data_IF_077587087210
#
_entry.id   IF_077587087210
#
_cell.length_a   1.000
_cell.length_b   1.000
_cell.length_c   1.000
_cell.angle_alpha   90.00
_cell.angle_beta   90.00
_cell.angle_gamma   90.00
#
_symmetry.space_group_name_H-M   'P 1'
#
loop_
_entity.id
_entity.type
_entity.pdbx_description
1 polymer ?
#
# COMPACT_ATOMS: atom_id res chain seq x y z
N UNK A 1 -14.14 14.23 -18.65
CA UNK A 1 -14.55 14.49 -17.10
C UNK A 1 -13.51 13.78 -16.17
N UNK A 2 -12.91 13.95 -15.12
CA UNK A 2 -12.37 13.03 -14.38
C UNK A 2 -13.14 12.24 -13.56
N UNK A 3 -13.01 10.78 -13.49
CA UNK A 3 -13.89 9.81 -13.02
C UNK A 3 -14.03 10.14 -11.21
N UNK A 4 -12.88 10.81 -10.57
CA UNK A 4 -12.94 11.11 -9.14
C UNK A 4 -13.61 12.58 -8.66
N UNK A 5 -14.42 13.75 -10.01
CA UNK A 5 -15.04 14.82 -9.48
C UNK A 5 -16.17 14.51 -8.65
N UNK A 6 -16.47 14.73 -7.38
CA UNK A 6 -17.60 14.56 -6.77
C UNK A 6 -17.40 13.28 -6.00
N UNK A 7 -16.94 12.62 -6.59
CA UNK A 7 -16.69 10.97 -5.81
C UNK A 7 -15.62 10.97 -4.31
N UNK A 8 -16.63 10.43 -3.62
CA UNK A 8 -15.67 9.67 -2.18
C UNK A 8 -14.89 9.27 -2.34
N UNK A 9 -13.46 9.32 -1.95
CA UNK A 9 -12.86 8.42 -1.81
C UNK A 9 -12.41 8.49 -0.22
N UNK A 10 -11.96 7.36 -0.17
CA UNK A 10 -11.36 6.92 1.35
C UNK A 10 -10.10 6.66 1.45
N UNK A 11 -9.04 6.73 1.99
CA UNK A 11 -7.83 6.78 1.74
C UNK A 11 -7.06 6.57 2.90
N UNK A 12 -6.61 4.96 3.92
CA UNK A 12 -5.77 5.02 5.17
C UNK A 12 -4.07 5.00 4.64
N UNK A 13 -3.49 5.97 5.35
CA UNK A 13 -2.36 5.75 5.69
C UNK A 13 -1.71 7.30 5.12
N UNK A 14 -2.67 8.27 5.24
CA UNK A 14 -3.22 9.51 4.16
C UNK A 14 -1.64 10.58 4.87
N UNK A 15 -1.38 10.33 6.45
CA UNK A 15 -0.25 11.56 6.46
C UNK A 15 1.13 11.21 6.10
N UNK A 16 1.10 10.39 5.36
CA UNK A 16 2.93 10.61 4.83
C UNK A 16 2.91 9.86 2.91
N UNK A 17 3.98 9.97 2.12
CA UNK A 17 4.04 8.74 1.33
C UNK A 17 3.15 9.00 -0.18
N UNK A 18 3.07 7.79 -0.13
CA UNK A 18 2.17 7.67 -1.05
C UNK A 18 0.34 8.07 -1.16
N UNK A 19 -0.10 7.65 0.13
CA UNK A 19 -1.23 8.43 0.74
C UNK A 19 -1.78 9.57 0.43
N UNK A 20 -0.43 10.81 1.08
CA UNK A 20 -0.42 11.73 0.87
C UNK A 20 -0.32 12.49 -0.38
N UNK A 21 0.42 11.80 -1.47
CA UNK A 21 0.73 11.66 -2.84
C UNK A 21 -0.71 11.94 -3.41
N UNK A 22 -1.33 10.79 -3.16
CA UNK A 22 -2.63 10.47 -3.58
C UNK A 22 -4.06 11.37 -3.35
N UNK A 23 -4.02 11.84 -2.04
CA UNK A 23 -4.59 13.07 -1.54
C UNK A 23 -4.81 14.26 -2.10
N UNK A 24 -3.90 14.48 -2.41
CA UNK A 24 -3.30 16.14 -2.66
C UNK A 24 -3.68 15.69 -4.92
N UNK A 25 -2.98 14.67 -5.18
CA UNK A 25 -3.86 14.48 -6.41
C UNK A 25 -5.23 14.30 -7.02
N UNK A 26 -5.87 13.55 -5.89
CA UNK A 26 -7.20 13.63 -5.76
C UNK A 26 -8.25 14.90 -5.75
N UNK A 27 -7.76 15.07 -4.82
CA UNK A 27 -8.48 16.31 -4.26
C UNK A 27 -8.55 17.60 -5.46
N UNK A 28 -7.07 17.58 -6.27
CA UNK A 28 -7.10 18.25 -7.16
C UNK A 28 -7.35 18.11 -8.77
N UNK A 29 -8.25 16.72 -8.70
CA UNK A 29 -9.25 16.23 -9.24
C UNK A 29 -11.03 16.26 -8.86
N UNK A 30 -10.89 17.48 -8.18
CA UNK A 30 -12.37 17.40 -7.67
C UNK A 30 -12.69 16.49 -6.79
N UNK A 31 -12.01 15.50 -6.55
CA UNK A 31 -12.58 14.19 -5.12
C UNK A 31 -12.95 15.05 -3.83
N UNK A 32 -14.22 14.40 -3.02
CA UNK A 32 -14.11 14.37 -1.82
C UNK A 32 -13.54 13.52 -0.59
N UNK A 33 -12.91 14.07 0.05
CA UNK A 33 -11.54 13.14 0.75
C UNK A 33 -11.94 12.60 2.12
N UNK A 34 -12.24 11.36 2.48
CA UNK A 34 -11.97 10.74 3.82
C UNK A 34 -10.39 10.44 3.89
N UNK A 35 -9.49 10.91 4.96
CA UNK A 35 -8.51 10.65 4.68
C UNK A 35 -8.13 10.19 6.41
N UNK A 36 -7.28 9.05 6.43
CA UNK A 36 -7.19 8.84 7.63
C UNK A 36 -6.10 8.30 7.83
N UNK A 37 -5.55 8.12 9.05
CA UNK A 37 -3.97 7.92 9.55
C UNK A 37 -4.28 8.08 10.98
N UNK A 38 -3.05 6.63 11.76
CA UNK A 38 -2.56 7.11 13.20
C UNK A 38 -2.04 8.25 13.40
N UNK A 39 -1.41 8.74 12.24
CA UNK A 39 -0.33 9.94 12.72
C UNK A 39 -1.07 11.29 12.34
N UNK A 40 -2.21 11.68 13.42
CA UNK A 40 -2.83 13.24 13.33
C UNK A 40 -1.82 14.12 12.63
N UNK A 41 -0.92 14.52 13.29
CA UNK A 41 -0.02 15.30 12.96
C UNK A 41 0.27 15.87 11.38
N UNK A 42 0.40 14.80 11.03
CA UNK A 42 0.88 13.89 9.30
C UNK A 42 -0.24 14.60 8.64
N UNK A 43 -1.50 13.99 9.50
CA UNK A 43 -2.83 13.98 8.66
C UNK A 43 -3.04 15.51 8.54
N UNK A 44 -3.02 16.83 9.26
CA UNK A 44 -3.45 17.70 9.38
C UNK A 44 -2.75 18.49 8.25
N UNK A 45 -1.25 18.26 8.21
CA UNK A 45 -0.40 18.59 7.56
C UNK A 45 -0.95 18.08 5.91
N UNK A 46 -1.08 17.25 5.49
CA UNK A 46 -1.89 16.63 4.30
C UNK A 46 -2.85 17.42 4.27
N UNK A 47 -4.12 17.55 4.56
CA UNK A 47 -5.16 18.42 4.88
C UNK A 47 -4.97 20.16 4.45
N UNK A 48 -3.54 20.53 4.96
CA UNK A 48 -3.79 21.83 4.90
C UNK A 48 -2.90 21.39 2.92
N UNK A 49 -2.20 20.78 2.71
CA UNK A 49 -1.51 20.89 1.59
C UNK A 49 -2.40 20.48 0.70
N UNK A 50 -3.91 20.37 0.70
CA UNK A 50 -5.19 20.21 -0.36
C UNK A 50 -5.14 21.41 -1.45
N UNK A 51 -5.67 21.33 -2.22
CA UNK A 51 -6.16 22.37 -3.05
C UNK A 51 -7.18 23.35 -2.63
N UNK A 52 -7.64 24.40 -2.50
CA UNK A 52 -8.04 25.32 -2.28
C UNK A 52 -9.58 24.79 -2.31
N UNK A 53 -10.53 24.41 -1.44
CA UNK A 53 -12.01 24.30 -1.76
C UNK A 53 -12.30 22.47 -1.41
N UNK A 54 -10.98 21.70 -1.49
CA UNK A 54 -11.48 20.20 -1.44
C UNK A 54 -11.94 19.98 -0.20
N UNK A 55 -13.26 19.73 -0.73
CA UNK A 55 -13.81 18.77 0.65
C UNK A 55 -13.28 17.30 1.36
N UNK A 56 -13.07 17.67 2.23
CA UNK A 56 -11.85 16.50 3.42
C UNK A 56 -12.47 16.85 4.80
N UNK A 57 -12.33 15.69 5.39
CA UNK A 57 -12.24 15.09 6.65
C UNK A 57 -11.41 14.41 6.92
N UNK A 58 -11.15 14.22 8.40
CA UNK A 58 -9.70 13.81 8.59
C UNK A 58 -10.05 12.70 10.00
N UNK A 59 -9.22 11.72 10.17
CA UNK A 59 -9.93 10.41 11.03
C UNK A 59 -8.65 9.81 11.70
N UNK A 60 -8.43 10.23 13.05
CA UNK A 60 -7.43 9.21 13.80
C UNK A 60 -7.67 7.69 13.78
N UNK A 61 -6.91 6.92 12.54
CA UNK A 61 -7.17 5.74 13.15
C UNK A 61 -6.59 4.72 13.06
N UNK A 62 -5.79 3.80 13.41
CA UNK A 62 -5.38 2.71 13.93
C UNK A 62 -6.08 1.75 13.13
N UNK A 63 -5.97 1.44 12.04
CA UNK A 63 -6.24 0.27 10.89
C UNK A 63 -5.92 -1.01 11.48
N UNK A 64 -4.95 -1.42 12.50
CA UNK A 64 -5.12 -2.81 13.09
C UNK A 64 -6.02 -3.10 14.02
N UNK A 65 -7.09 -2.00 14.62
CA UNK A 65 -8.71 -1.62 15.37
C UNK A 65 -9.11 -2.28 14.31
N UNK A 66 -9.97 -3.45 14.42
CA UNK A 66 -11.10 -4.43 13.79
C UNK A 66 -12.35 -3.20 13.95
N UNK A 67 -12.28 -2.92 15.24
CA UNK A 67 -13.58 -1.91 15.83
C UNK A 67 -13.67 -0.67 14.80
N UNK A 68 -12.53 -0.36 15.45
CA UNK A 68 -11.95 0.94 14.89
C UNK A 68 -12.05 1.41 13.25
N UNK A 69 -12.00 0.58 12.64
CA UNK A 69 -12.29 0.41 11.27
C UNK A 69 -13.50 0.78 10.50
N UNK A 70 -14.66 -0.08 11.54
CA UNK A 70 -16.06 -0.19 11.31
C UNK A 70 -16.69 0.85 11.65
N UNK A 71 -16.62 1.72 12.93
CA UNK A 71 -16.81 3.14 13.02
C UNK A 71 -16.20 4.02 12.05
N UNK A 72 -15.23 3.84 11.77
CA UNK A 72 -14.75 4.72 10.67
C UNK A 72 -15.45 4.78 9.32
N UNK A 73 -16.27 3.38 8.68
CA UNK A 73 -16.78 3.33 7.51
C UNK A 73 -18.18 3.72 7.99
N UNK A 74 -18.64 3.91 9.31
CA UNK A 74 -20.13 4.44 9.60
C UNK A 74 -19.71 5.95 9.57
N UNK A 75 -18.81 6.59 9.80
CA UNK A 75 -18.33 8.13 10.04
C UNK A 75 -18.44 8.32 8.93
N UNK A 76 -18.06 7.65 7.89
CA UNK A 76 -17.88 8.16 6.61
C UNK A 76 -19.06 8.09 5.86
N UNK A 77 -19.99 7.32 6.13
CA UNK A 77 -21.15 7.29 5.70
C UNK A 77 -22.22 8.72 6.52
N UNK A 78 -21.82 8.63 7.63
CA UNK A 78 -22.60 10.02 8.31
C UNK A 78 -22.45 10.90 7.55
N UNK A 79 -20.50 11.01 7.08
CA UNK A 79 -20.23 12.56 6.87
C UNK A 79 -20.41 12.76 5.21
N UNK A 80 -20.28 11.93 4.60
CA UNK A 80 -20.12 12.08 3.24
C UNK A 80 -21.30 11.19 2.45
N UNK A 81 -22.13 10.28 3.14
CA UNK A 81 -23.20 9.62 2.07
C UNK A 81 -23.02 8.62 2.39
N UNK A 82 -22.27 7.77 1.67
CA UNK A 82 -20.87 7.04 0.86
C UNK A 82 -19.62 7.12 0.63
N UNK A 83 -19.13 5.82 0.16
CA UNK A 83 -17.52 5.62 -0.66
C UNK A 83 -17.84 5.09 -1.94
N UNK A 84 -17.12 5.54 -2.68
CA UNK A 84 -16.95 5.44 -4.13
C UNK A 84 -15.66 4.63 -4.09
N UNK A 85 -14.39 5.13 -3.07
CA UNK A 85 -13.60 4.47 -4.13
C UNK A 85 -12.57 3.99 -2.08
N UNK A 86 -12.09 3.00 -2.37
CA UNK A 86 -11.37 3.15 -0.95
C UNK A 86 -9.73 1.98 -1.08
N UNK A 87 -9.31 3.64 -0.75
CA UNK A 87 -7.52 3.08 -1.09
C UNK A 87 -6.82 2.45 0.76
N UNK A 88 -6.83 0.95 0.65
CA UNK A 88 -6.56 0.78 1.54
C UNK A 88 -4.66 0.54 1.81
N UNK A 89 -4.30 1.71 2.03
CA UNK A 89 -2.72 2.56 1.68
C UNK A 89 -2.02 2.00 2.88
N UNK A 90 -2.18 2.16 4.23
CA UNK A 90 -1.99 1.97 5.42
C UNK A 90 -1.04 1.11 5.11
N UNK A 91 0.34 0.71 5.61
CA UNK A 91 1.09 -0.35 5.61
C UNK A 91 2.56 -0.08 6.80
N UNK A 92 3.52 -0.90 7.20
CA UNK A 92 4.58 -0.85 7.44
C UNK A 92 5.37 -1.65 7.09
N UNK A 93 6.81 -1.63 7.39
CA UNK A 93 7.92 -2.69 7.09
C UNK A 93 8.54 -3.21 8.53
N UNK A 94 8.72 -4.95 8.64
CA UNK A 94 9.38 -5.23 9.37
C UNK A 94 10.50 -6.07 8.68
N UNK A 95 12.28 -5.75 9.31
CA UNK A 95 13.13 -6.34 8.81
C UNK A 95 13.73 -7.23 9.86
N UNK A 96 13.55 -8.15 8.74
CA UNK A 96 14.48 -9.70 9.75
C UNK A 96 13.62 -11.12 8.77
N UNK A 97 14.51 -11.75 8.90
CA UNK A 97 14.29 -13.17 8.20
C UNK A 97 13.60 -13.89 9.49
N UNK A 98 13.17 -15.13 9.26
CA UNK A 98 12.14 -15.76 9.31
C UNK A 98 12.58 -16.24 10.86
N UNK A 99 13.80 -16.59 10.92
CA UNK A 99 14.68 -17.00 12.19
C UNK A 99 14.36 -15.83 13.41
N UNK A 100 15.05 -14.93 12.94
CA UNK A 100 15.27 -13.55 13.93
C UNK A 100 13.78 -12.79 13.92
N UNK A 101 12.55 -13.17 13.20
CA UNK A 101 11.42 -12.71 13.84
C UNK A 101 10.95 -13.24 14.87
N UNK A 102 10.47 -12.38 16.01
CA UNK A 102 9.45 -12.91 16.66
C UNK A 102 8.23 -13.16 16.15
N UNK A 103 7.52 -14.21 16.92
CA UNK A 103 5.54 -14.21 16.42
C UNK A 103 5.01 -13.16 16.54
N UNK A 104 5.08 -12.50 17.80
CA UNK A 104 4.83 -11.11 17.75
C UNK A 104 4.92 -9.75 16.94
N UNK A 105 6.20 -9.63 16.66
CA UNK A 105 6.67 -9.17 15.34
C UNK A 105 5.87 -9.55 14.26
N UNK A 106 5.94 -10.50 13.74
CA UNK A 106 4.78 -11.06 12.83
C UNK A 106 3.65 -10.48 12.75
N UNK A 107 3.18 -10.98 14.00
CA UNK A 107 1.64 -10.84 14.11
C UNK A 107 1.49 -9.27 14.03
N UNK A 108 2.34 -8.13 14.75
CA UNK A 108 2.16 -6.82 14.69
C UNK A 108 2.43 -6.30 13.18
N UNK A 109 2.88 -7.09 12.33
CA UNK A 109 2.82 -6.27 11.01
C UNK A 109 1.84 -7.12 10.22
N UNK A 110 1.26 -7.91 10.56
CA UNK A 110 0.21 -8.72 9.90
C UNK A 110 -1.26 -7.83 10.35
N UNK A 111 -1.36 -7.75 11.43
CA UNK A 111 -1.94 -6.57 12.02
C UNK A 111 -2.64 -5.43 11.08
N UNK A 112 -1.52 -4.65 10.72
CA UNK A 112 -1.52 -3.86 9.94
C UNK A 112 -2.14 -3.83 8.50
N UNK A 113 -0.65 -4.35 8.10
CA UNK A 113 -0.60 -4.86 6.56
C UNK A 113 -1.45 -5.85 5.98
N UNK A 114 -1.81 -6.58 6.62
CA UNK A 114 -3.07 -7.47 5.80
C UNK A 114 -4.43 -7.23 6.80
N UNK A 115 -4.79 -7.83 7.85
CA UNK A 115 -5.67 -7.59 8.60
C UNK A 115 -6.54 -6.10 8.44
N UNK A 116 -5.84 -4.81 8.40
CA UNK A 116 -6.38 -3.82 8.05
C UNK A 116 -6.95 -3.84 6.70
N UNK A 117 -6.29 -4.35 6.00
CA UNK A 117 -6.87 -4.07 4.30
C UNK A 117 -7.83 -5.04 4.53
N UNK A 118 -8.58 -6.25 5.03
CA UNK A 118 -9.21 -6.92 5.31
C UNK A 118 -10.62 -6.20 5.86
N UNK A 119 -10.34 -5.41 7.09
CA UNK A 119 -11.25 -4.92 7.84
C UNK A 119 -11.46 -3.34 7.11
N UNK A 120 -10.86 -3.24 6.25
CA UNK A 120 -11.02 -1.98 5.34
C UNK A 120 -12.19 -2.31 4.03
N UNK A 121 -11.47 -3.20 3.55
CA UNK A 121 -12.27 -4.56 2.62
C UNK A 121 -14.09 -4.31 3.04
N UNK A 122 -13.53 -5.53 4.16
CA UNK A 122 -14.89 -5.70 4.64
C UNK A 122 -16.00 -4.60 5.21
N UNK A 123 -15.62 -3.04 5.46
CA UNK A 123 -16.32 -2.50 6.22
C UNK A 123 -16.93 -1.62 5.10
N UNK A 124 -16.64 -1.32 4.12
CA UNK A 124 -16.88 -0.57 2.60
C UNK A 124 -17.31 -1.18 1.33
N UNK A 125 -17.37 -2.61 1.11
CA UNK A 125 -18.02 -3.05 0.43
C UNK A 125 -19.28 -3.61 0.58
N UNK A 126 -20.16 -3.50 1.72
CA UNK A 126 -21.09 -3.64 1.69
C UNK A 126 -21.87 -2.26 1.18
N UNK A 127 -21.48 -1.17 2.13
CA UNK A 127 -22.45 0.15 0.79
C UNK A 127 -22.12 0.44 -0.41
N UNK A 128 -20.88 -0.06 -0.88
CA UNK A 128 -20.15 -0.07 -2.49
C UNK A 128 -21.91 -1.28 -3.11
N UNK A 129 -21.37 -2.24 -2.58
CA UNK A 129 -22.61 -3.38 -3.45
C UNK A 129 -24.31 -3.01 -2.93
N UNK A 130 -24.37 -2.13 -2.36
CA UNK A 130 -26.07 -1.85 -2.34
C UNK A 130 -26.40 -0.28 -3.40
N UNK A 131 -24.75 0.62 -3.58
CA UNK A 131 -25.01 0.96 -4.56
C UNK A 131 -24.89 0.75 -6.15
N UNK A 132 -24.51 -0.29 -6.13
CA UNK A 132 -23.84 -1.15 -7.46
C UNK A 132 -22.75 0.19 -8.09
N UNK A 133 -22.07 0.83 -7.18
CA UNK A 133 -20.68 1.60 -7.90
C UNK A 133 -19.76 1.68 -6.78
N UNK A 134 -18.75 1.36 -7.00
CA UNK A 134 -17.20 1.14 -6.26
C UNK A 134 -15.80 0.81 -6.70
N UNK A 135 -14.92 1.03 -5.91
CA UNK A 135 -14.15 0.43 -6.43
C UNK A 135 -12.55 0.21 -4.45
N UNK A 136 -12.11 -0.60 -4.85
CA UNK A 136 -11.95 -1.25 -3.49
C UNK A 136 -10.09 -1.58 -4.03
N UNK A 137 -9.07 -0.59 -3.65
CA UNK A 137 -7.98 -0.43 -3.86
C UNK A 137 -6.85 -1.02 -3.11
N UNK A 138 -6.32 -2.16 -2.98
CA UNK A 138 -5.68 -2.76 -1.90
C UNK A 138 -3.83 -2.45 -2.32
N UNK A 139 -2.98 -1.63 -1.59
CA UNK A 139 -1.94 -1.35 -1.76
C UNK A 139 -0.62 -2.79 -1.42
N UNK A 140 -0.69 -3.55 -2.39
CA UNK A 140 0.30 -4.75 -1.96
C UNK A 140 1.86 -3.91 -2.30
N UNK A 141 2.80 -4.36 -2.89
CA UNK A 141 4.13 -4.31 -3.29
C UNK A 141 4.38 -5.06 -4.47
N UNK A 142 5.79 -5.04 -4.53
CA UNK A 142 6.60 -5.50 -5.68
C UNK A 142 7.13 -7.16 -4.63
N UNK A 143 7.13 -7.08 -3.19
CA UNK A 143 7.36 -7.87 -2.63
C UNK A 143 5.82 -9.09 -2.31
N UNK A 144 4.61 -8.58 -2.96
CA UNK A 144 3.69 -9.16 -3.36
C UNK A 144 3.99 -10.01 -4.63
N UNK A 145 5.16 -10.10 -5.07
CA UNK A 145 5.17 -10.77 -6.34
C UNK A 145 6.38 -11.42 -6.65
N UNK A 146 7.41 -11.38 -5.63
CA UNK A 146 8.63 -11.97 -5.10
C UNK A 146 8.66 -11.54 -3.89
N UNK A 147 9.76 -12.57 -3.59
CA UNK A 147 10.33 -12.32 -2.25
C UNK A 147 11.63 -12.12 -2.19
N UNK A 148 11.95 -11.45 -1.16
CA UNK A 148 13.08 -11.13 -0.70
C UNK A 148 13.79 -11.94 0.80
N UNK A 149 14.93 -11.48 0.90
CA UNK A 149 15.50 -12.00 2.03
C UNK A 149 15.87 -11.08 3.33
N UNK A 150 15.42 -11.58 4.65
CA UNK A 150 14.70 -10.65 5.42
C UNK A 150 13.65 -9.57 5.58
N UNK A 151 13.05 -10.22 4.56
CA UNK A 151 11.44 -9.60 4.39
C UNK A 151 10.57 -10.02 4.69
N UNK A 152 10.53 -11.66 5.09
CA UNK A 152 9.63 -12.74 4.92
C UNK A 152 8.37 -12.36 5.57
N UNK A 153 8.10 -11.55 6.84
CA UNK A 153 6.65 -11.26 7.20
C UNK A 153 6.03 -10.47 6.36
N UNK A 154 7.05 -9.01 5.88
CA UNK A 154 6.41 -8.42 4.72
C UNK A 154 5.79 -9.34 3.39
N UNK A 155 6.24 -9.49 2.97
CA UNK A 155 6.42 -10.96 1.94
C UNK A 155 4.67 -11.19 1.67
N UNK A 156 4.53 -12.33 3.21
CA UNK A 156 3.74 -12.66 3.50
C UNK A 156 2.40 -12.12 3.07
N UNK A 157 2.69 -10.93 4.47
CA UNK A 157 1.13 -9.82 4.30
C UNK A 157 0.90 -9.12 3.18
N UNK A 158 1.76 -8.72 2.07
CA UNK A 158 1.56 -7.82 0.57
C UNK A 158 1.33 -9.40 -0.51
N UNK A 159 1.77 -10.58 -0.26
CA UNK A 159 1.23 -11.80 -1.11
C UNK A 159 -0.33 -12.32 -1.05
N UNK A 160 -0.60 -12.04 0.76
CA UNK A 160 -2.05 -12.60 1.27
C UNK A 160 -2.24 -11.07 0.81
N UNK A 161 -2.50 -9.43 0.80
CA UNK A 161 -3.64 -8.65 0.16
C UNK A 161 -3.76 -9.12 -1.57
N UNK A 162 -2.65 -9.26 -2.09
CA UNK A 162 -2.55 -9.70 -3.71
C UNK A 162 -3.56 -10.73 -3.97
N UNK A 163 -3.57 -11.94 -2.90
CA UNK A 163 -4.40 -12.85 -3.01
C UNK A 163 -5.68 -12.49 -2.80
N UNK A 164 -6.26 -11.74 -1.67
CA UNK A 164 -7.23 -11.25 -1.54
C UNK A 164 -8.59 -10.58 -2.63
N UNK A 165 -7.34 -9.04 -2.99
CA UNK A 165 -8.09 -8.81 -4.02
C UNK A 165 -8.46 -9.80 -5.32
N UNK A 166 -7.26 -10.39 -5.91
CA UNK A 166 -7.71 -11.34 -6.68
C UNK A 166 -8.68 -12.46 -7.04
N UNK A 167 -9.09 -12.69 -5.73
CA UNK A 167 -10.46 -13.25 -5.35
C UNK A 167 -11.40 -11.99 -5.56
N UNK A 168 -11.18 -11.17 -5.18
CA UNK A 168 -12.25 -10.04 -5.38
C UNK A 168 -12.72 -9.79 -6.93
N UNK A 169 -11.57 -9.87 -7.54
CA UNK A 169 -11.92 -10.22 -9.32
C UNK A 169 -12.75 -10.82 -9.98
N UNK A 170 -13.14 -12.00 -9.08
CA UNK A 170 -14.10 -13.16 -9.53
C UNK A 170 -15.33 -13.30 -8.58
N UNK A 171 -15.29 -12.70 -7.38
CA UNK A 171 -16.73 -12.45 -6.22
C UNK A 171 -17.13 -10.95 -6.98
N UNK A 172 -16.82 -9.86 -7.15
CA UNK A 172 -17.54 -9.32 -7.69
C UNK A 172 -17.67 -9.06 -10.04
N UNK A 173 -17.55 -10.28 -10.03
CA UNK A 173 -18.23 -10.02 -11.50
C UNK A 173 -19.85 -10.04 -11.39
N UNK A 174 -20.03 -9.13 -12.43
CA UNK A 174 -21.54 -9.02 -12.76
C UNK A 174 -22.15 -7.68 -11.88
N UNK A 175 -21.20 -7.36 -10.83
CA UNK A 175 -21.54 -5.66 -10.38
C UNK A 175 -20.80 -4.61 -10.86
N UNK A 176 -21.60 -3.53 -10.25
CA UNK A 176 -21.25 -2.14 -10.53
C UNK A 176 -19.63 -1.98 -9.61
N UNK A 177 -19.09 -2.61 -8.78
CA UNK A 177 -17.87 -2.95 -7.50
C UNK A 177 -17.06 -3.33 -8.44
N UNK A 178 -15.86 -3.49 -8.14
CA UNK A 178 -14.29 -3.50 -8.45
C UNK A 178 -13.53 -3.58 -7.73
N UNK A 179 -12.32 -4.32 -8.03
CA UNK A 179 -11.29 -4.41 -6.90
C UNK A 179 -9.99 -3.95 -7.67
N UNK A 180 -8.71 -3.37 -7.24
CA UNK A 180 -7.54 -3.27 -7.94
C UNK A 180 -6.20 -3.32 -7.20
N UNK A 181 -5.69 -4.39 -7.60
CA UNK A 181 -4.29 -4.61 -6.97
C UNK A 181 -2.64 -3.68 -7.37
N UNK A 182 -2.62 -3.15 -6.38
CA UNK A 182 -1.33 -2.14 -6.80
C UNK A 182 -0.43 -2.79 -6.38
N UNK A 183 0.95 -2.78 -6.89
CA UNK A 183 2.18 -3.23 -6.37
C UNK A 183 3.42 -2.04 -6.84
N UNK A 184 3.76 -1.31 -5.53
CA UNK A 184 4.45 -0.43 -5.79
C UNK A 184 5.86 -1.14 -5.94
N UNK A 185 6.85 -0.45 -6.21
CA UNK A 185 8.08 -0.75 -5.92
C UNK A 185 9.18 0.37 -6.60
N UNK A 186 10.46 0.34 -5.51
CA UNK A 186 11.54 1.47 -5.05
C UNK A 186 10.83 2.76 -5.32
N UNK A 187 9.94 2.92 -4.32
CA UNK A 187 8.92 4.08 -4.06
C UNK A 187 9.65 5.01 -2.68
N UNK A 188 10.54 6.09 -2.87
CA UNK A 188 10.98 7.08 -1.88
C UNK A 188 10.28 7.31 -0.90
N UNK A 189 9.60 6.59 0.03
CA UNK A 189 8.74 6.39 1.06
C UNK A 189 9.15 6.54 2.17
N UNK A 190 8.51 7.29 3.53
CA UNK A 190 9.06 7.33 4.79
C UNK A 190 8.75 5.62 5.30
N UNK A 191 8.21 4.65 4.59
CA UNK A 191 8.17 3.39 5.28
C UNK A 191 9.10 2.34 5.52
N UNK A 192 10.18 3.27 4.64
CA UNK A 192 11.90 2.22 5.28
C UNK A 192 12.19 2.89 6.41
N UNK A 193 12.29 4.18 7.01
CA UNK A 193 12.38 5.22 8.22
C UNK A 193 11.69 4.97 9.14
N UNK A 194 10.26 4.49 9.31
CA UNK A 194 9.04 4.26 10.51
C UNK A 194 8.84 2.29 10.53
N UNK A 195 9.72 1.72 9.72
CA UNK A 195 10.06 0.08 9.66
C UNK A 195 10.72 0.00 10.93
N UNK A 196 10.57 -1.34 11.25
CA UNK A 196 10.63 -1.64 12.64
C UNK A 196 12.24 -2.79 12.37
N UNK A 197 12.86 -2.88 12.60
CA UNK A 197 13.62 -4.21 12.48
C UNK A 197 13.73 -4.68 14.05
N UNK A 198 14.21 -6.31 13.43
CA UNK A 198 13.93 -7.54 14.66
C UNK A 198 14.63 -7.44 15.71
N UNK A 199 14.25 -7.68 16.73
CA UNK A 199 14.93 -7.27 17.87
C UNK A 199 16.74 -8.12 17.88
N UNK A 200 16.35 -9.42 17.59
CA UNK A 200 17.61 -10.38 16.97
C UNK A 200 18.26 -9.74 16.08
N UNK A 201 17.61 -9.00 15.28
CA UNK A 201 18.91 -8.34 14.20
C UNK A 201 20.17 -8.40 13.96
N UNK A 202 20.45 -9.70 13.04
CA UNK A 202 22.13 -9.70 12.60
C UNK A 202 23.08 -8.40 11.47
N UNK A 203 23.71 -9.42 10.99
CA UNK A 203 24.47 -8.81 9.88
C UNK A 203 23.70 -9.14 8.54
N UNK A 204 22.80 -10.02 8.48
CA UNK A 204 21.51 -10.22 7.42
C UNK A 204 20.60 -8.95 6.92
N UNK A 205 20.48 -8.54 8.50
CA UNK A 205 19.38 -7.39 8.10
C UNK A 205 20.03 -5.98 8.19
N UNK A 206 21.19 -5.98 9.10
CA UNK A 206 22.38 -4.86 8.78
C UNK A 206 22.29 -4.38 6.84
N UNK A 207 22.38 -5.21 6.38
CA UNK A 207 22.86 -5.20 5.23
C UNK A 207 21.50 -4.65 3.86
N UNK A 208 20.19 -4.64 4.85
CA UNK A 208 18.86 -4.76 3.76
C UNK A 208 18.78 -3.23 3.23
N UNK A 209 19.08 -1.83 4.30
CA UNK A 209 19.06 -0.50 4.02
C UNK A 209 20.50 -0.21 2.83
N UNK A 210 21.12 -0.39 3.48
CA UNK A 210 22.42 -0.55 2.00
C UNK A 210 21.54 -1.12 0.83
N UNK A 211 21.32 -2.09 0.32
CA UNK A 211 20.80 -2.91 -0.59
C UNK A 211 19.88 -2.62 -1.48
N UNK A 212 18.79 -1.88 -0.76
CA UNK A 212 17.75 -1.35 -1.32
C UNK A 212 17.78 0.45 -1.28
N UNK A 213 18.55 1.14 -0.67
CA UNK A 213 18.71 2.48 -0.80
C UNK A 213 18.80 2.95 -2.46
N UNK A 214 19.58 2.06 -3.31
CA UNK A 214 19.74 2.46 -4.76
C UNK A 214 18.45 2.42 -5.47
N UNK A 215 17.81 1.31 -5.26
CA UNK A 215 16.10 0.83 -5.93
C UNK A 215 15.24 1.69 -5.24
N UNK A 216 14.94 2.86 -3.59
CA UNK A 216 14.28 3.30 -3.91
C UNK A 216 14.24 5.69 -4.52
N UNK A 217 14.31 5.15 -5.86
CA UNK A 217 13.92 6.29 -6.81
C UNK A 217 12.84 7.21 -6.89
N UNK A 218 12.08 5.92 -7.35
CA UNK A 218 10.60 6.67 -7.38
C UNK A 218 10.14 7.29 -6.57
N UNK A 219 9.11 9.13 -6.96
CA UNK A 219 8.73 9.78 -5.86
C UNK A 219 7.64 9.05 -5.71
N UNK A 220 6.63 9.29 -4.58
CA UNK A 220 5.40 9.03 -4.24
C UNK A 220 4.48 10.32 -5.24
N UNK A 221 4.98 10.66 -5.54
CA UNK A 221 3.89 11.33 -6.36
C UNK A 221 3.76 11.22 -8.20
N UNK A 222 4.49 10.77 -8.22
CA UNK A 222 4.87 9.58 -9.47
C UNK A 222 4.02 8.68 -9.39
N UNK A 223 4.23 8.07 -8.33
CA UNK A 223 3.85 6.61 -7.98
C UNK A 223 1.98 6.52 -8.02
N UNK A 224 1.46 7.75 -7.21
CA UNK A 224 0.64 8.16 -7.21
C UNK A 224 -0.34 8.71 -8.53
N UNK A 225 0.28 9.32 -9.22
CA UNK A 225 -0.27 9.50 -10.68
C UNK A 225 -0.34 8.16 -11.36
N UNK A 226 0.19 7.04 -11.23
CA UNK A 226 0.43 6.12 -12.23
C UNK A 226 -1.00 5.16 -11.36
N UNK A 227 -0.67 5.36 -10.57
CA UNK A 227 -2.07 4.75 -9.41
C UNK A 227 -3.14 5.31 -10.11
N UNK A 228 -3.57 6.49 -10.18
CA UNK A 228 -4.87 7.22 -10.46
C UNK A 228 -5.42 6.72 -11.81
N UNK A 229 -4.32 7.05 -12.82
CA UNK A 229 -4.83 6.55 -14.60
C UNK A 229 -4.62 5.40 -14.65
N UNK A 230 -3.88 4.14 -14.02
CA UNK A 230 -4.69 2.60 -13.79
C UNK A 230 -6.07 2.53 -13.35
N UNK A 231 -6.43 3.30 -12.28
CA UNK A 231 -7.83 3.44 -11.37
C UNK A 231 -8.56 3.38 -12.94
N UNK A 232 -8.61 4.66 -13.49
CA UNK A 232 -9.10 5.87 -14.43
C UNK A 232 -9.42 4.52 -15.84
N UNK A 233 -8.16 4.01 -16.28
CA UNK A 233 -8.86 3.27 -17.25
C UNK A 233 -9.19 1.83 -17.21
N UNK A 234 -9.92 1.48 -15.62
CA UNK A 234 -10.19 0.56 -15.48
C UNK A 234 -9.15 -0.52 -15.22
N UNK A 235 -8.19 -0.89 -14.73
CA UNK A 235 -6.76 -1.74 -14.82
C UNK A 235 -7.59 -2.25 -13.58
N UNK A 236 -7.14 -3.85 -13.21
CA UNK A 236 -7.33 -4.77 -12.09
C UNK A 236 -6.09 -5.14 -11.57
N UNK A 237 -5.12 -4.53 -12.35
CA UNK A 237 -3.47 -4.73 -11.57
C UNK A 237 -2.55 -3.33 -12.18
N UNK A 238 -1.90 -2.68 -11.38
CA UNK A 238 -1.13 -1.51 -11.25
C UNK A 238 0.10 -1.85 -10.77
N UNK A 239 1.13 -2.01 -11.54
CA UNK A 239 2.83 -2.58 -11.46
C UNK A 239 3.25 -0.89 -11.80
N UNK A 240 3.79 0.03 -10.72
CA UNK A 240 4.52 1.34 -11.03
C UNK A 240 6.06 1.07 -9.91
N UNK A 241 6.91 2.21 -10.30
CA UNK A 241 7.98 2.55 -9.81
C UNK A 241 8.97 1.96 -10.17
N UNK A 242 10.22 2.26 -9.93
CA UNK A 242 11.57 1.23 -10.57
C UNK A 242 11.92 0.08 -10.55
N UNK A 243 12.33 -0.47 -11.75
CA UNK A 243 12.32 -1.83 -11.42
C UNK A 243 10.75 -2.75 -11.28
N UNK A 244 9.93 -2.38 -10.71
CA UNK A 244 8.68 -2.85 -10.66
C UNK A 244 8.24 -4.14 -11.77
N UNK A 245 8.35 -3.37 -13.02
CA UNK A 245 7.83 -4.17 -13.89
C UNK A 245 8.16 -5.53 -15.01
N UNK A 246 9.72 -5.22 -14.44
CA UNK A 246 11.20 -6.01 -14.29
C UNK A 246 11.26 -7.15 -13.95
N UNK A 247 11.09 -6.79 -12.39
CA UNK A 247 10.43 -7.91 -11.13
C UNK A 247 9.21 -8.77 -11.92
N UNK A 248 8.25 -8.26 -12.05
CA UNK A 248 7.17 -8.92 -11.85
C UNK A 248 7.20 -9.78 -13.45
N UNK A 249 7.85 -9.27 -14.14
CA UNK A 249 8.04 -10.42 -15.78
C UNK A 249 9.01 -11.25 -15.33
N UNK A 250 9.69 -10.93 -14.32
CA UNK A 250 10.67 -11.83 -13.77
C UNK A 250 10.11 -13.15 -13.21
N UNK A 251 9.48 -12.52 -12.20
CA UNK A 251 9.02 -13.87 -11.63
C UNK A 251 7.52 -14.56 -12.23
N UNK A 252 7.19 -14.06 -13.54
CA UNK A 252 6.85 -15.25 -14.08
C UNK A 252 7.75 -16.11 -15.55
N UNK A 253 8.52 -15.28 -16.12
CA UNK A 253 8.60 -16.29 -16.69
C UNK A 253 10.29 -17.24 -15.48
N UNK A 254 10.68 -17.07 -14.81
CA UNK A 254 11.54 -17.05 -13.78
C UNK A 254 10.94 -18.09 -12.51
N UNK A 255 9.88 -18.60 -12.13
CA UNK A 255 9.24 -18.59 -11.34
C UNK A 255 10.41 -19.28 -9.66
N UNK A 256 11.20 -20.37 -10.35
CA UNK A 256 12.16 -20.91 -8.94
C UNK A 256 13.45 -20.10 -9.01
N UNK A 257 13.95 -19.68 -10.48
CA UNK A 257 15.32 -18.98 -10.86
C UNK A 257 15.33 -17.67 -10.16
N UNK A 258 13.82 -16.71 -10.47
CA UNK A 258 14.16 -15.60 -9.80
C UNK A 258 14.88 -15.10 -9.03
N UNK A 259 15.20 -16.07 -7.58
CA UNK A 259 15.64 -15.17 -6.33
C UNK A 259 17.48 -15.09 -7.00
N UNK A 260 18.06 -16.17 -7.40
CA UNK A 260 19.04 -16.26 -8.25
C UNK A 260 19.79 -14.92 -8.85
N UNK A 261 18.70 -14.58 -9.72
CA UNK A 261 18.81 -13.42 -10.77
C UNK A 261 18.79 -12.57 -10.21
N UNK A 262 17.59 -12.08 -9.47
CA UNK A 262 17.47 -10.89 -8.66
C UNK A 262 19.00 -10.48 -8.05
N UNK A 263 19.51 -11.66 -6.93
CA UNK A 263 20.55 -11.76 -6.31
C UNK A 263 22.04 -10.99 -7.45
N UNK A 264 22.09 -11.53 -8.31
CA UNK A 264 23.60 -11.19 -8.93
C UNK A 264 22.40 -9.75 -9.91
N UNK A 265 21.75 -9.41 -10.03
CA UNK A 265 21.57 -8.06 -10.66
C UNK A 265 20.85 -6.48 -9.83
N UNK A 266 20.50 -7.06 -8.39
CA UNK A 266 20.13 -6.46 -7.96
C UNK A 266 20.35 -5.84 -6.44
N UNK A 267 21.26 -6.80 -6.45
CA UNK A 267 22.03 -7.24 -5.13
C UNK A 267 23.87 -6.83 -4.98
N UNK A 268 23.79 -5.79 -5.52
CA UNK A 268 25.49 -5.82 -4.75
C UNK A 268 25.95 -6.29 -3.26
N UNK A 269 26.58 -7.82 -3.00
CA UNK A 269 27.05 -7.54 -1.98
C UNK A 269 28.65 -6.78 -1.78
N UNK A 270 28.68 -6.41 -0.49
CA UNK A 270 30.26 -5.44 -0.35
C UNK A 270 31.00 -6.39 -0.60
N UNK A 271 32.01 -5.72 -1.87
CA UNK A 271 33.21 -6.38 -1.86
C UNK A 271 34.05 -6.15 -0.77
N UNK A 272 34.84 -7.13 -0.47
CA UNK A 272 35.85 -7.02 0.81
C UNK A 272 36.94 -6.29 0.47
N UNK A 273 36.68 -5.24 -0.04
CA UNK A 273 38.02 -4.81 -0.91
C UNK A 273 37.63 -2.62 0.02
N UNK A 274 36.49 -2.67 1.14
CA UNK A 274 37.00 -1.80 1.40
C UNK A 274 37.00 -1.81 2.87
N UNK A 275 37.48 -2.65 3.48
CA UNK A 275 37.99 -3.14 4.80
C UNK A 275 39.31 -3.03 4.80
N UNK A 276 40.18 -1.80 4.09
CA UNK A 276 41.57 -1.99 4.67
C UNK A 276 41.43 -0.44 4.70
#
# INVERSE_FOLDING_TARGET
>A
MSKFRGKVVVITGAASGIGRALAQQLGAKGARLALSDIDAGGLEETAKSLPQGTEVRTYALDVSNRQAVFDHADDVRRDFGTAHFVINNAGVTLIGTIEHCTIEEIEWLLSINLWGVIYGTKAFLPMMLAQDEGCIVNISSVFGLVSFKTQGAYNISKFAVRGLTECLWAELDGTGVRAVSVHPGGIKTSIDTAGRMCEAAGEDEAFFYPSTEKLLTTPPEECAAKIIAGIERGKKRIVTGNTARSTWWMSRLLPNSYPAVFKRFFITEPTERDST
#
